data_IF_376219263362
#
_entry.id   IF_376219263362
#
_cell.length_a   1.000
_cell.length_b   1.000
_cell.length_c   1.000
_cell.angle_alpha   90.00
_cell.angle_beta   90.00
_cell.angle_gamma   90.00
#
_symmetry.space_group_name_H-M   'P 1'
#
loop_
_entity.id
_entity.type
_entity.pdbx_description
1 polymer ?
#
# COMPACT_ATOMS: atom_id res chain seq x y z
N UNK A 1 -19.17 11.44 -2.16
CA UNK A 1 -17.54 11.85 -1.83
C UNK A 1 -16.65 11.70 -3.65
N UNK A 2 -17.00 13.17 -3.90
CA UNK A 2 -16.05 13.49 -5.64
C UNK A 2 -14.86 13.47 -4.78
N UNK A 3 -14.06 12.99 -5.21
CA UNK A 3 -12.55 13.31 -4.96
C UNK A 3 -11.95 12.99 -6.31
N UNK A 4 -10.50 13.79 -6.84
CA UNK A 4 -10.47 14.00 -8.77
C UNK A 4 -11.49 14.09 -9.45
N UNK A 5 -11.32 15.30 -9.78
CA UNK A 5 -12.54 15.64 -11.12
C UNK A 5 -12.78 14.21 -12.09
N UNK A 6 -13.97 13.61 -12.47
CA UNK A 6 -14.15 12.93 -13.92
C UNK A 6 -12.99 12.68 -14.68
N UNK A 7 -12.12 12.02 -14.80
CA UNK A 7 -11.05 10.42 -15.59
C UNK A 7 -9.78 11.20 -15.22
N UNK A 8 -9.79 11.31 -14.08
CA UNK A 8 -8.01 11.45 -13.24
C UNK A 8 -7.75 9.81 -12.94
N UNK A 9 -6.52 9.36 -13.85
CA UNK A 9 -6.13 8.09 -12.99
C UNK A 9 -6.03 7.83 -11.47
N UNK A 10 -6.97 7.02 -10.80
CA UNK A 10 -6.39 6.28 -9.09
C UNK A 10 -5.67 5.63 -9.20
N UNK A 11 -4.77 5.71 -8.23
CA UNK A 11 -3.38 5.05 -7.69
C UNK A 11 -3.76 4.47 -6.55
N UNK A 12 -3.93 3.04 -6.31
CA UNK A 12 -3.95 2.87 -5.00
C UNK A 12 -2.23 2.05 -4.51
N UNK A 13 -2.24 2.98 -3.01
CA UNK A 13 -0.87 2.91 -3.21
C UNK A 13 -0.57 1.61 -2.34
N UNK A 14 -1.57 1.11 -1.56
CA UNK A 14 -1.48 -0.37 -0.59
C UNK A 14 -1.88 -1.57 -2.05
N UNK A 15 -1.47 -1.33 -3.48
CA UNK A 15 -1.84 -2.04 -4.44
C UNK A 15 -0.55 -2.98 -4.10
N UNK A 16 -1.24 -4.65 -4.37
CA UNK A 16 -0.15 -5.90 -4.53
C UNK A 16 0.25 -6.02 -2.59
N UNK A 17 -0.75 -5.28 -1.63
CA UNK A 17 0.22 -5.37 -0.20
C UNK A 17 -0.97 -6.67 0.31
N UNK A 18 -0.27 -7.26 1.03
CA UNK A 18 -1.41 -8.62 1.86
C UNK A 18 -1.43 -7.97 2.98
N UNK A 19 -2.37 -8.17 3.54
CA UNK A 19 -2.82 -7.39 5.41
C UNK A 19 -1.72 -8.49 5.76
N UNK A 20 -0.91 -7.68 6.65
CA UNK A 20 -0.19 -8.71 7.58
C UNK A 20 -0.99 -9.68 8.72
N UNK A 21 -1.06 -10.87 8.31
CA UNK A 21 -1.30 -11.72 9.09
C UNK A 21 -1.27 -11.54 11.20
N UNK A 22 -2.30 -10.61 11.36
CA UNK A 22 -1.83 -9.79 12.74
C UNK A 22 -1.75 -11.03 13.92
N UNK A 23 -1.21 -11.16 14.41
CA UNK A 23 -0.50 -11.95 15.31
C UNK A 23 -1.26 -11.40 16.96
N UNK A 24 -2.97 -11.35 16.52
CA UNK A 24 -3.61 -11.16 17.36
C UNK A 24 -3.79 -12.66 18.37
N UNK A 25 -3.20 -12.73 19.05
CA UNK A 25 -3.04 -14.58 20.42
C UNK A 25 -4.74 -13.50 20.48
N UNK A 26 -5.79 -13.89 20.20
CA UNK A 26 -7.34 -13.84 20.89
C UNK A 26 -6.82 -15.72 21.40
N UNK A 27 -6.55 -15.68 22.65
CA UNK A 27 -6.97 -16.63 23.54
C UNK A 27 -8.60 -16.23 23.85
N UNK A 28 -9.64 -16.75 23.35
CA UNK A 28 -10.45 -16.99 23.36
C UNK A 28 -11.78 -17.35 22.86
N UNK A 29 -11.89 -18.92 22.46
CA UNK A 29 -13.47 -19.68 22.08
C UNK A 29 -14.35 -19.03 21.40
N UNK A 30 -14.45 -19.85 20.10
CA UNK A 30 -15.77 -20.46 19.69
C UNK A 30 -16.57 -19.26 18.91
N UNK A 31 -16.43 -18.66 17.67
CA UNK A 31 -17.54 -19.29 16.68
C UNK A 31 -17.17 -18.48 15.25
N UNK A 32 -17.67 -19.55 14.23
CA UNK A 32 -18.11 -20.27 12.69
C UNK A 32 -17.85 -18.15 12.37
N UNK A 33 -17.02 -18.26 11.40
CA UNK A 33 -17.01 -17.57 10.47
C UNK A 33 -16.31 -17.75 8.91
N UNK A 34 -17.67 -18.17 8.10
CA UNK A 34 -17.68 -19.13 7.21
C UNK A 34 -16.72 -18.35 6.16
N UNK A 35 -15.92 -18.51 5.20
CA UNK A 35 -15.77 -18.75 3.88
C UNK A 35 -16.67 -17.86 3.03
N UNK A 36 -16.72 -16.69 2.76
CA UNK A 36 -17.28 -15.26 1.74
C UNK A 36 -15.81 -14.82 0.94
N UNK A 37 -15.39 -15.33 -0.06
CA UNK A 37 -15.12 -14.47 -1.24
C UNK A 37 -16.07 -13.57 -1.77
N UNK A 38 -15.49 -12.70 -1.37
CA UNK A 38 -15.79 -11.40 -1.94
C UNK A 38 -15.03 -11.06 -2.75
N UNK A 39 -15.24 -11.45 -4.63
CA UNK A 39 -14.62 -10.46 -5.44
C UNK A 39 -15.68 -9.63 -5.98
N UNK A 40 -15.37 -8.13 -5.23
CA UNK A 40 -15.54 -7.09 -6.10
C UNK A 40 -14.65 -5.91 -5.40
N UNK A 41 -14.21 -5.28 -6.45
CA UNK A 41 -13.29 -4.30 -6.74
C UNK A 41 -11.99 -3.51 -5.93
N UNK A 42 -11.61 -2.97 -7.18
CA UNK A 42 -9.92 -2.35 -6.46
C UNK A 42 -9.45 -1.43 -5.77
N UNK A 43 -10.34 -1.56 -4.74
CA UNK A 43 -9.96 -0.62 -3.21
C UNK A 43 -9.88 -1.25 -2.13
N UNK A 44 -8.79 -1.49 -1.90
CA UNK A 44 -8.40 -2.23 -0.76
C UNK A 44 -9.01 -1.70 0.90
N UNK A 45 -10.49 -2.14 0.95
CA UNK A 45 -11.08 -1.79 2.62
C UNK A 45 -10.96 -3.21 3.14
N UNK A 46 -10.01 -4.48 2.75
CA UNK A 46 -10.01 -5.56 4.18
C UNK A 46 -10.32 -5.02 5.32
N UNK A 47 -11.13 -6.30 6.10
CA UNK A 47 -11.50 -5.65 7.59
C UNK A 47 -10.00 -6.34 8.19
N UNK A 48 -8.98 -5.70 7.51
CA UNK A 48 -7.74 -5.48 8.90
C UNK A 48 -7.03 -4.56 8.78
N UNK A 49 -5.97 -4.40 9.82
CA UNK A 49 -5.24 -3.57 10.05
C UNK A 49 -5.13 -2.25 8.73
N UNK A 50 -5.49 -1.18 8.75
CA UNK A 50 -5.28 -0.23 7.93
C UNK A 50 -3.70 0.15 7.80
N UNK A 51 -2.90 -0.08 9.17
CA UNK A 51 -1.83 0.48 9.30
C UNK A 51 -0.63 -0.22 8.27
N UNK A 52 -0.82 -0.22 7.15
CA UNK A 52 0.19 -0.93 6.34
C UNK A 52 1.56 -0.12 6.62
N UNK A 53 1.58 0.93 6.40
CA UNK A 53 2.76 2.19 6.13
C UNK A 53 3.72 1.94 7.26
N UNK A 54 3.00 1.66 8.24
CA UNK A 54 3.85 1.30 10.00
C UNK A 54 5.61 0.19 9.05
N UNK A 55 5.01 -0.74 8.54
CA UNK A 55 6.26 -1.43 7.97
C UNK A 55 6.96 -0.91 6.82
N UNK A 56 8.00 -1.06 7.26
CA UNK A 56 9.04 -0.66 6.38
C UNK A 56 9.05 -1.05 4.96
N UNK A 57 9.16 -2.36 4.97
CA UNK A 57 8.86 -3.15 3.47
C UNK A 57 7.56 -2.67 2.66
N UNK A 58 6.44 -2.34 3.32
CA UNK A 58 5.20 -2.17 2.79
C UNK A 58 5.20 -0.52 2.10
N UNK A 59 5.75 0.28 3.35
CA UNK A 59 6.34 1.54 2.56
C UNK A 59 7.21 1.65 1.35
N UNK A 60 7.81 1.20 1.50
CA UNK A 60 8.72 0.91 -0.11
C UNK A 60 7.91 0.50 -0.99
N UNK A 61 7.01 -0.44 -1.21
CA UNK A 61 5.75 -0.74 -2.11
C UNK A 61 4.94 0.42 -2.06
N UNK A 62 4.52 0.95 -1.21
CA UNK A 62 3.70 2.55 -1.18
C UNK A 62 4.60 3.57 -2.19
N UNK A 63 5.60 3.54 -2.15
CA UNK A 63 6.61 4.38 -3.00
C UNK A 63 6.45 4.05 -4.54
N UNK A 64 7.04 2.71 -4.27
CA UNK A 64 7.01 2.25 -5.86
C UNK A 64 5.57 2.95 -6.73
N UNK A 65 4.35 2.04 -5.85
CA UNK A 65 3.06 2.26 -6.96
C UNK A 65 3.24 3.78 -6.76
N UNK A 66 3.53 5.12 -6.14
CA UNK A 66 2.90 6.16 -6.16
C UNK A 66 4.43 6.46 -7.49
N UNK A 67 5.18 6.30 -7.60
CA UNK A 67 6.28 6.31 -8.54
C UNK A 67 5.92 6.19 -9.82
N UNK A 68 5.11 4.86 -9.75
CA UNK A 68 4.45 4.28 -11.59
C UNK A 68 3.54 5.32 -11.32
N UNK A 69 2.83 5.21 -10.82
CA UNK A 69 1.59 6.84 -10.67
C UNK A 69 1.65 7.62 -11.51
N UNK A 70 3.00 8.21 -10.55
CA UNK A 70 3.13 9.37 -11.50
C UNK A 70 3.64 9.61 -12.37
N UNK A 71 4.33 8.52 -12.53
CA UNK A 71 5.38 8.69 -13.69
C UNK A 71 4.68 8.51 -15.69
N UNK A 72 3.51 7.56 -15.09
CA UNK A 72 2.09 6.87 -16.12
C UNK A 72 1.57 8.43 -16.55
N UNK A 73 1.01 9.01 -15.13
CA UNK A 73 0.66 10.39 -15.25
C UNK A 73 1.33 11.49 -16.06
N UNK A 74 2.55 11.54 -15.82
CA UNK A 74 3.50 12.63 -16.45
C UNK A 74 4.84 12.25 -16.77
N UNK A 75 4.81 11.62 -18.04
CA UNK A 75 6.28 10.97 -18.47
C UNK A 75 7.12 11.64 -18.58
N UNK A 76 7.08 12.84 -18.92
CA UNK A 76 8.08 14.00 -19.07
C UNK A 76 8.93 14.29 -17.67
N UNK A 77 8.54 13.88 -16.53
CA UNK A 77 9.23 13.81 -15.38
C UNK A 77 9.09 12.64 -14.89
N UNK A 78 9.20 11.18 -15.51
CA UNK A 78 9.63 10.13 -14.96
C UNK A 78 10.67 9.85 -14.35
N UNK A 79 11.93 10.10 -15.09
CA UNK A 79 13.35 10.17 -14.29
C UNK A 79 13.46 10.85 -13.34
N UNK A 80 12.88 12.11 -12.61
CA UNK A 80 12.83 12.91 -11.79
C UNK A 80 11.91 12.00 -10.22
N UNK A 81 10.77 11.15 -10.84
CA UNK A 81 10.38 10.39 -9.85
C UNK A 81 10.61 9.22 -9.53
N UNK A 82 11.98 8.52 -10.15
CA UNK A 82 12.14 7.51 -10.31
C UNK A 82 13.65 7.69 -9.44
N UNK A 83 14.42 9.02 -9.85
CA UNK A 83 15.71 9.22 -8.62
C UNK A 83 14.56 9.85 -7.53
N UNK A 84 14.10 10.24 -6.88
CA UNK A 84 13.53 10.69 -5.49
C UNK A 84 13.05 9.38 -4.96
N UNK A 85 12.47 8.43 -6.26
CA UNK A 85 12.24 6.76 -5.16
C UNK A 85 13.19 6.15 -4.88
N UNK A 86 14.19 6.41 -5.25
CA UNK A 86 15.48 5.62 -4.74
C UNK A 86 16.06 5.82 -4.02
N UNK A 87 16.39 7.39 -3.93
CA UNK A 87 16.42 8.20 -2.70
C UNK A 87 15.93 7.59 -1.29
N UNK A 88 14.40 7.92 -1.16
CA UNK A 88 13.29 7.57 -0.39
C UNK A 88 13.75 6.33 0.13
N UNK A 89 13.08 5.53 -1.03
CA UNK A 89 14.37 4.22 -0.71
C UNK A 89 15.28 3.56 0.07
N UNK A 90 16.02 3.94 -0.32
CA UNK A 90 17.23 4.04 0.71
C UNK A 90 16.97 4.36 1.99
N UNK A 91 16.60 5.52 2.04
CA UNK A 91 16.30 6.13 3.61
C UNK A 91 15.44 5.32 4.56
N UNK A 92 14.41 4.67 3.87
CA UNK A 92 13.98 3.51 4.71
C UNK A 92 14.60 2.26 5.06
N UNK A 93 15.34 2.07 3.90
CA UNK A 93 16.31 0.64 4.24
C UNK A 93 16.89 1.12 5.42
N UNK A 94 17.75 2.23 5.61
CA UNK A 94 18.47 2.70 6.38
C UNK A 94 18.08 2.79 7.66
N UNK A 95 16.56 3.42 8.32
CA UNK A 95 15.61 3.32 8.60
C UNK A 95 15.46 1.98 9.80
N UNK A 96 15.21 0.87 8.71
CA UNK A 96 15.00 -0.28 9.24
C UNK A 96 16.11 -0.75 9.55
N UNK A 97 17.46 -0.47 9.52
CA UNK A 97 18.88 -1.16 9.98
C UNK A 97 18.66 -0.63 11.57
N UNK A 98 17.82 0.29 12.06
CA UNK A 98 18.55 1.31 12.74
C UNK A 98 17.54 0.47 14.32
N UNK A 99 16.46 -0.51 13.90
CA UNK A 99 15.53 -1.01 15.02
C UNK A 99 16.10 -2.76 15.05
#
# INVERSE_FOLDING_TARGET
EENAGDGVPIVVASAGLDALEGGHDHEGEDADHADEQHAADDLVTAPGDPHFWLSVPNAVRYVENIRDGLAAADPDHAEGYQSRAEEFIAELQALDAEV
#
